data_IF_321117629612
#
_entry.id   IF_321117629612
#
_cell.length_a   1.000
_cell.length_b   1.000
_cell.length_c   1.000
_cell.angle_alpha   90.00
_cell.angle_beta   90.00
_cell.angle_gamma   90.00
#
_symmetry.space_group_name_H-M   'P 1'
#
loop_
_entity.id
_entity.type
_entity.pdbx_description
1 polymer ?
#
# COMPACT_ATOMS: atom_id res chain seq x y z
N UNK A 1 -4.49 9.26 -15.12
CA UNK A 1 -5.07 9.75 -14.01
C UNK A 1 -4.21 10.48 -13.84
N UNK A 2 -4.06 11.66 -14.11
CA UNK A 2 -3.50 12.88 -12.95
C UNK A 2 -3.37 12.42 -11.60
N UNK A 3 -2.36 12.74 -10.75
CA UNK A 3 -2.66 12.62 -9.25
C UNK A 3 -3.68 13.39 -9.16
N UNK A 4 -4.37 13.09 -7.92
CA UNK A 4 -6.31 13.85 -7.88
C UNK A 4 -5.55 15.42 -7.69
N UNK A 5 -4.78 15.84 -7.37
CA UNK A 5 -4.06 17.42 -7.27
C UNK A 5 -4.61 17.30 -5.80
N UNK A 6 -5.14 16.53 -5.07
CA UNK A 6 -5.35 16.49 -3.71
C UNK A 6 -4.17 16.77 -2.72
N UNK A 7 -3.16 15.97 -3.26
CA UNK A 7 -1.87 16.08 -2.27
C UNK A 7 -0.70 16.55 -3.00
N UNK A 8 -0.09 17.87 -2.72
CA UNK A 8 1.31 18.60 -3.31
C UNK A 8 1.76 17.26 -3.64
N UNK A 9 2.92 17.25 -4.55
CA UNK A 9 4.22 16.16 -5.41
C UNK A 9 5.00 16.49 -4.17
N UNK A 10 5.83 15.78 -3.17
CA UNK A 10 7.05 16.13 -2.56
C UNK A 10 8.26 15.63 -3.60
N UNK A 11 8.90 17.19 -3.77
CA UNK A 11 9.51 17.35 -4.54
C UNK A 11 11.08 16.28 -4.02
N UNK A 12 10.86 16.18 -2.81
CA UNK A 12 12.12 15.67 -2.39
C UNK A 12 12.23 13.67 -2.93
N UNK A 13 11.29 13.47 -2.62
CA UNK A 13 10.91 11.91 -3.06
C UNK A 13 10.71 11.34 -4.43
N UNK A 14 10.06 12.73 -5.07
CA UNK A 14 10.26 12.35 -6.86
C UNK A 14 11.27 12.70 -6.88
N UNK A 15 12.34 13.53 -6.63
CA UNK A 15 14.46 13.52 -7.17
C UNK A 15 15.24 12.20 -6.97
N UNK A 16 14.42 12.00 -5.13
CA UNK A 16 15.05 10.32 -5.09
C UNK A 16 14.65 9.33 -5.78
N UNK A 17 13.40 9.11 -6.23
CA UNK A 17 12.96 8.11 -7.28
C UNK A 17 13.99 8.34 -8.92
N UNK A 18 13.62 9.50 -9.13
CA UNK A 18 14.43 9.78 -10.23
C UNK A 18 15.76 9.72 -10.15
N UNK A 19 16.76 9.64 -9.31
CA UNK A 19 18.15 9.33 -9.08
C UNK A 19 18.36 7.52 -9.01
N UNK A 20 17.13 6.72 -8.51
CA UNK A 20 17.33 5.48 -8.48
C UNK A 20 17.64 4.88 -9.84
N UNK A 21 18.05 3.36 -9.51
CA UNK A 21 18.77 3.09 -10.95
C UNK A 21 17.49 2.03 -11.64
N UNK A 22 16.67 1.73 -10.91
CA UNK A 22 15.52 0.72 -11.31
C UNK A 22 14.61 1.24 -10.67
N UNK A 23 13.15 1.14 -11.43
CA UNK A 23 11.83 2.10 -10.61
C UNK A 23 10.81 0.73 -10.91
N UNK A 24 10.25 -0.04 -9.71
CA UNK A 24 8.77 -1.07 -10.27
C UNK A 24 8.11 -0.01 -9.35
N UNK A 25 6.86 0.26 -10.16
CA UNK A 25 5.47 0.27 -9.46
C UNK A 25 4.39 -0.75 -9.58
N UNK A 26 3.63 -0.40 -8.56
CA UNK A 26 3.03 -1.60 -8.79
C UNK A 26 1.58 -0.69 -7.90
N UNK A 27 1.01 -0.88 -8.89
CA UNK A 27 -0.48 0.04 -9.17
C UNK A 27 -1.79 -0.12 -9.16
N UNK A 28 -3.09 -0.04 -9.03
CA UNK A 28 -4.09 -0.04 -9.88
C UNK A 28 -4.48 0.77 -10.48
N UNK A 29 -4.29 1.75 -10.60
CA UNK A 29 -4.13 3.46 -11.21
C UNK A 29 -2.98 3.95 -12.20
N UNK A 30 -3.15 4.40 -13.40
CA UNK A 30 -2.83 4.82 -14.00
C UNK A 30 -2.40 6.40 -13.10
N UNK A 31 -1.31 6.37 -12.08
CA UNK A 31 -1.34 7.72 -10.93
C UNK A 31 0.14 8.72 -11.25
N UNK A 32 0.26 9.58 -11.92
CA UNK A 32 1.20 10.59 -12.51
C UNK A 32 1.46 10.97 -11.28
N UNK A 33 3.12 12.08 -11.14
CA UNK A 33 4.00 11.20 -11.98
C UNK A 33 4.61 9.88 -11.74
N UNK A 34 4.13 9.14 -10.88
CA UNK A 34 4.85 7.59 -10.44
C UNK A 34 4.92 7.15 -11.65
N UNK A 35 3.78 7.16 -12.36
CA UNK A 35 3.92 5.62 -13.57
C UNK A 35 4.94 6.25 -14.11
N UNK A 36 4.50 7.26 -14.43
CA UNK A 36 5.91 8.03 -15.85
C UNK A 36 7.69 7.68 -15.75
N UNK A 37 7.93 7.35 -14.33
CA UNK A 37 9.13 7.34 -13.42
C UNK A 37 9.55 5.65 -13.34
N UNK A 38 8.58 4.77 -13.82
CA UNK A 38 8.69 3.50 -13.42
C UNK A 38 9.32 2.95 -14.49
N UNK A 39 10.26 2.16 -14.51
CA UNK A 39 10.75 1.33 -15.71
C UNK A 39 9.90 0.07 -15.50
N UNK A 40 9.13 -0.56 -14.79
CA UNK A 40 8.62 -1.41 -14.89
C UNK A 40 7.32 -1.03 -14.14
N UNK A 41 5.92 -1.42 -14.72
CA UNK A 41 4.55 -1.38 -14.24
C UNK A 41 4.21 -2.69 -13.64
N UNK A 42 3.79 -2.88 -12.79
CA UNK A 42 2.78 -4.25 -12.89
C UNK A 42 1.66 -4.27 -11.74
N UNK A 43 0.59 -4.53 -12.87
CA UNK A 43 -0.85 -3.93 -12.54
C UNK A 43 -1.29 -4.45 -11.28
N UNK A 44 -1.93 -4.34 -10.55
CA UNK A 44 -2.31 -4.70 -9.47
C UNK A 44 -3.70 -4.37 -9.28
N UNK A 45 -4.59 -5.62 -8.62
CA UNK A 45 -6.01 -5.62 -8.50
C UNK A 45 -6.51 -3.90 -7.96
N UNK A 46 -7.61 -3.56 -8.24
CA UNK A 46 -8.09 -2.70 -7.04
C UNK A 46 -8.40 -3.10 -5.68
N UNK A 47 -8.82 -2.38 -4.65
CA UNK A 47 -9.37 -2.91 -3.76
C UNK A 47 -10.52 -3.37 -3.47
N UNK A 48 -11.82 -3.02 -4.25
CA UNK A 48 -12.71 -3.83 -4.49
C UNK A 48 -12.90 -4.99 -5.28
N UNK A 49 -11.85 -5.22 -6.27
CA UNK A 49 -11.37 -6.14 -6.69
C UNK A 49 -10.62 -7.32 -6.59
N UNK A 50 -10.14 -7.76 -5.14
CA UNK A 50 -9.60 -8.75 -4.56
C UNK A 50 -10.45 -8.86 -2.63
N UNK A 51 -10.07 -9.90 -2.97
CA UNK A 51 -10.37 -10.42 -1.10
C UNK A 51 -9.29 -10.17 0.01
N UNK A 52 -9.40 -10.13 0.90
CA UNK A 52 -8.21 -10.04 1.92
C UNK A 52 -9.07 -9.73 3.79
N UNK A 53 -8.05 -8.73 4.17
CA UNK A 53 -8.47 -7.98 5.62
C UNK A 53 -7.61 -7.11 5.88
N UNK A 54 -8.29 -6.22 6.38
CA UNK A 54 -7.85 -5.03 6.97
C UNK A 54 -7.79 -4.70 8.35
N UNK A 55 -6.92 -3.53 8.88
CA UNK A 55 -6.90 -3.23 10.32
C UNK A 55 -7.40 -2.48 10.38
N UNK A 56 -8.49 -1.79 11.05
CA UNK A 56 -9.24 -0.34 11.50
C UNK A 56 -8.24 -0.12 12.41
N UNK A 57 -8.21 1.32 12.60
CA UNK A 57 -7.90 2.17 13.52
C UNK A 57 -8.03 1.70 14.66
N UNK A 58 -9.21 0.81 15.32
CA UNK A 58 -9.26 0.47 16.70
C UNK A 58 -8.65 -0.71 16.96
N UNK A 59 -7.95 -1.19 15.59
CA UNK A 59 -6.97 -2.75 15.61
C UNK A 59 -7.95 -3.94 15.46
N UNK A 60 -8.70 -3.64 14.94
CA UNK A 60 -9.94 -4.92 14.62
C UNK A 60 -9.89 -5.16 13.18
N UNK A 61 -9.36 -6.38 13.26
CA UNK A 61 -9.56 -7.17 11.95
C UNK A 61 -10.91 -7.31 11.37
N UNK A 62 -10.93 -6.84 9.96
CA UNK A 62 -11.97 -6.70 9.10
C UNK A 62 -11.97 -7.61 7.89
N UNK A 63 -12.82 -8.66 7.54
CA UNK A 63 -12.80 -9.42 6.08
C UNK A 63 -13.11 -8.47 5.11
N UNK A 64 -12.26 -8.27 3.54
CA UNK A 64 -12.70 -7.84 2.53
C UNK A 64 -13.14 -8.44 1.61
N UNK A 65 -14.47 -8.17 0.94
CA UNK A 65 -15.10 -9.49 0.09
C UNK A 65 -14.72 -8.89 -1.38
N UNK A 66 -14.50 -9.37 -2.33
CA UNK A 66 -14.68 -9.49 -3.62
C UNK A 66 -15.85 -8.85 -3.99
N UNK A 67 -15.79 -7.78 -4.54
CA UNK A 67 -17.08 -7.17 -4.86
C UNK A 67 -17.44 -7.46 -6.39
N UNK A 68 -16.68 -6.52 -7.54
CA UNK A 68 -16.30 -7.50 -8.45
C UNK A 68 -14.66 -8.26 -9.23
N UNK A 69 -15.31 -9.35 -9.86
CA UNK A 69 -13.52 -9.33 -10.84
C UNK A 69 -12.52 -8.60 -11.19
N UNK A 70 -11.40 -9.00 -10.79
CA UNK A 70 -10.42 -8.31 -11.87
C UNK A 70 -10.65 -7.97 -13.21
N UNK A 71 -10.44 -7.58 -14.01
CA UNK A 71 -10.27 -7.72 -15.57
C UNK A 71 -9.08 -7.59 -15.81
N UNK A 72 -8.67 -8.49 -16.92
CA UNK A 72 -7.53 -8.65 -17.31
C UNK A 72 -6.40 -9.89 -16.75
N UNK A 73 -4.89 -9.64 -16.86
CA UNK A 73 -4.28 -10.16 -16.54
C UNK A 73 -3.65 -9.92 -15.14
N UNK A 74 -4.83 -9.40 -14.55
CA UNK A 74 -3.86 -8.55 -12.96
C UNK A 74 -3.94 -9.13 -11.64
N UNK A 75 -2.70 -9.28 -11.09
CA UNK A 75 -2.05 -10.53 -10.46
C UNK A 75 -2.29 -9.56 -9.28
N UNK A 76 -2.70 -11.03 -7.93
CA UNK A 76 -2.24 -10.01 -6.61
C UNK A 76 -0.53 -10.16 -6.43
N UNK A 77 -0.34 -8.75 -5.36
CA UNK A 77 0.87 -8.61 -4.86
C UNK A 77 1.29 -9.76 -4.44
N UNK A 78 0.59 -10.91 -3.53
CA UNK A 78 1.11 -12.02 -2.95
C UNK A 78 1.88 -13.01 -4.19
N UNK A 79 1.13 -13.22 -5.04
CA UNK A 79 1.77 -13.65 -6.09
C UNK A 79 2.44 -13.71 -7.06
N UNK A 80 2.68 -12.04 -7.64
CA UNK A 80 3.65 -11.01 -7.58
C UNK A 80 5.21 -11.61 -7.13
N UNK A 81 4.88 -10.93 -5.86
CA UNK A 81 6.22 -11.26 -4.78
C UNK A 81 6.76 -12.78 -4.49
N UNK A 82 5.90 -13.76 -4.36
CA UNK A 82 5.58 -15.13 -4.32
C UNK A 82 7.00 -15.64 -5.86
N UNK A 83 6.32 -15.51 -6.88
CA UNK A 83 6.73 -14.99 -8.04
C UNK A 83 8.20 -14.76 -8.66
N UNK A 84 8.55 -13.54 -7.59
CA UNK A 84 9.97 -13.25 -7.95
C UNK A 84 10.92 -13.31 -6.82
N UNK A 85 10.03 -13.78 -5.82
CA UNK A 85 10.85 -14.48 -4.34
C UNK A 85 11.78 -15.72 -4.96
N UNK A 86 10.62 -16.85 -5.78
CA UNK A 86 10.80 -18.37 -6.31
C UNK A 86 12.36 -18.31 -7.04
N UNK A 87 12.23 -16.75 -8.37
CA UNK A 87 12.86 -16.65 -9.46
C UNK A 87 14.48 -15.88 -8.63
N UNK A 88 14.24 -15.63 -7.62
CA UNK A 88 15.60 -14.80 -7.14
C UNK A 88 15.99 -15.82 -6.00
N UNK A 89 15.43 -16.98 -6.11
CA UNK A 89 15.77 -17.95 -4.81
C UNK A 89 15.87 -17.77 -3.45
N UNK A 90 14.85 -16.85 -3.30
CA UNK A 90 14.43 -15.90 -2.18
C UNK A 90 12.76 -16.70 -1.22
N UNK A 91 13.55 -17.27 -0.05
CA UNK A 91 13.06 -17.67 1.02
C UNK A 91 11.90 -16.62 1.46
N UNK A 92 10.69 -16.48 1.23
CA UNK A 92 9.95 -15.42 2.20
C UNK A 92 9.67 -15.67 3.28
N UNK A 93 9.75 -14.55 4.86
CA UNK A 93 9.32 -14.92 5.40
C UNK A 93 7.66 -15.07 6.19
N UNK A 94 7.13 -15.75 7.09
CA UNK A 94 6.44 -15.98 7.87
C UNK A 94 6.18 -14.80 9.07
N UNK A 95 5.16 -13.72 8.98
CA UNK A 95 5.37 -12.94 9.83
C UNK A 95 5.32 -13.57 11.53
N UNK A 96 5.78 -13.13 12.54
CA UNK A 96 6.02 -14.01 13.72
C UNK A 96 4.83 -13.88 14.42
N UNK A 97 3.49 -12.43 14.29
CA UNK A 97 2.50 -11.87 14.63
C UNK A 97 1.38 -12.03 13.98
N UNK A 98 -0.16 -12.08 14.19
CA UNK A 98 -1.08 -12.27 13.17
C UNK A 98 -1.32 -10.86 12.78
N UNK A 99 -1.83 -10.55 11.40
CA UNK A 99 -2.04 -9.22 11.22
C UNK A 99 -3.15 -8.16 11.45
N UNK A 100 -2.75 -7.25 12.41
CA UNK A 100 -3.66 -6.68 13.38
C UNK A 100 -3.71 -6.64 14.86
N UNK A 101 -2.66 -7.41 15.28
CA UNK A 101 -2.65 -8.14 16.73
C UNK A 101 -1.45 -6.85 17.60
N UNK A 102 -0.82 -5.97 17.31
CA UNK A 102 0.42 -5.91 18.04
C UNK A 102 0.58 -4.59 17.83
N UNK A 103 0.39 -4.01 16.79
CA UNK A 103 1.03 -2.52 16.30
C UNK A 103 0.49 -0.69 16.37
N UNK A 104 -1.10 -1.37 15.83
CA UNK A 104 -1.79 -0.44 16.01
C UNK A 104 -2.92 0.16 17.09
N UNK A 105 -2.77 -0.89 18.22
CA UNK A 105 -3.84 -0.97 19.03
C UNK A 105 -3.57 0.07 19.99
N UNK A 106 -4.13 1.85 19.97
CA UNK A 106 -3.87 2.71 20.87
C UNK A 106 -4.09 2.02 22.24
N UNK A 107 -2.55 2.75 22.97
CA UNK A 107 -2.58 2.11 24.33
C UNK A 107 -3.34 3.10 25.27
N UNK A 108 -4.23 4.30 24.36
CA UNK A 108 -4.82 5.58 25.01
C UNK A 108 -6.26 4.71 24.75
N UNK A 109 -7.42 5.30 25.67
CA UNK A 109 -8.22 4.91 25.88
C UNK A 109 -9.38 5.75 24.73
N UNK A 110 -10.11 5.30 23.67
CA UNK A 110 -10.57 6.15 22.83
C UNK A 110 -11.88 7.20 23.53
N UNK A 111 -12.01 6.98 24.29
CA UNK A 111 -12.57 8.51 24.87
C UNK A 111 -11.57 10.12 25.74
N UNK A 112 -10.39 9.41 25.23
CA UNK A 112 -9.87 10.73 25.28
C UNK A 112 -8.86 11.12 23.74
N UNK A 113 -10.03 11.05 23.05
CA UNK A 113 -9.91 11.08 21.47
C UNK A 113 -9.81 12.17 21.61
N UNK A 114 -9.12 13.47 20.85
CA UNK A 114 -9.50 15.12 20.85
C UNK A 114 -8.90 14.87 19.12
N UNK A 115 -10.07 16.02 18.62
CA UNK A 115 -9.17 17.18 17.00
C UNK A 115 -7.60 17.86 17.14
N UNK A 116 -6.74 17.58 17.14
CA UNK A 116 -5.73 18.21 17.10
C UNK A 116 -5.36 19.37 15.63
N UNK A 117 -4.92 20.21 15.80
CA UNK A 117 -4.13 20.86 14.60
C UNK A 117 -3.23 20.32 14.04
N UNK A 118 -3.11 19.87 12.47
CA UNK A 118 -1.74 19.25 12.18
C UNK A 118 -0.81 19.67 12.70
N UNK A 119 -0.19 20.98 12.67
CA UNK A 119 0.85 21.65 13.85
C UNK A 119 1.69 20.77 14.94
N UNK A 120 0.33 20.15 15.72
CA UNK A 120 0.38 19.73 17.01
C UNK A 120 0.65 18.38 16.75
N UNK A 121 0.99 17.38 15.96
CA UNK A 121 1.15 16.19 15.25
C UNK A 121 2.60 16.37 15.07
N UNK A 122 3.33 17.25 13.98
CA UNK A 122 4.64 17.16 13.31
C UNK A 122 5.07 17.40 14.15
N UNK A 123 5.64 17.11 15.54
CA UNK A 123 6.18 17.12 16.27
C UNK A 123 6.98 15.93 17.01
#
# INVERSE_FOLDING_TARGET
>A
VFSTGLIPEDEESLAAISRTRFVVVQSPYMAHPLVNMADVLLPAPAWYERSGHFCTIEGERRRLNVIVPPKGEVRSLASVLGELAQNLDVTLGKPEAAPCEQIYESQIDPKKAKMVELEEVSR
#
